data_IF_728234417274
#
_entry.id   IF_728234417274
#
_cell.length_a   1.000
_cell.length_b   1.000
_cell.length_c   1.000
_cell.angle_alpha   90.00
_cell.angle_beta   90.00
_cell.angle_gamma   90.00
#
_symmetry.space_group_name_H-M   'P 1'
#
loop_
_entity.id
_entity.type
_entity.pdbx_description
1 polymer ?
#
# COMPACT_ATOMS: atom_id res chain seq x y z
N UNK A 1 -22.71 3.18 15.77
CA UNK A 1 -22.56 1.62 16.80
C UNK A 1 -22.98 2.48 18.10
N UNK A 2 -24.02 0.95 18.60
CA UNK A 2 -24.21 1.78 20.07
C UNK A 2 -23.49 1.69 21.42
N UNK A 3 -23.62 2.14 22.01
CA UNK A 3 -22.43 2.55 23.11
C UNK A 3 -22.44 1.22 24.12
N UNK A 4 -22.72 0.36 24.08
CA UNK A 4 -22.62 -0.88 24.22
C UNK A 4 -21.42 -1.64 23.68
N UNK A 5 -21.65 -1.36 22.50
CA UNK A 5 -20.48 -2.35 21.58
C UNK A 5 -18.92 -1.50 21.97
N UNK A 6 -18.90 -0.56 22.11
CA UNK A 6 -17.94 0.45 22.66
C UNK A 6 -17.07 -0.06 24.25
N UNK A 7 -17.76 -0.57 24.68
CA UNK A 7 -17.69 -0.58 26.53
C UNK A 7 -17.46 -2.18 26.44
N UNK A 8 -18.15 -2.72 25.58
CA UNK A 8 -17.52 -4.57 25.34
C UNK A 8 -15.85 -4.32 25.07
N UNK A 9 -15.81 -3.76 23.87
CA UNK A 9 -14.59 -3.62 22.80
C UNK A 9 -13.46 -3.18 23.93
N UNK A 10 -13.62 -2.08 24.60
CA UNK A 10 -12.84 -1.54 25.55
C UNK A 10 -12.36 -2.50 26.84
N UNK A 11 -13.51 -3.53 27.48
CA UNK A 11 -13.18 -4.68 28.06
C UNK A 11 -12.42 -5.79 28.02
N UNK A 12 -12.42 -6.04 26.34
CA UNK A 12 -11.81 -7.27 25.86
C UNK A 12 -10.38 -6.57 25.88
N UNK A 13 -10.10 -5.44 24.94
CA UNK A 13 -8.76 -4.68 25.25
C UNK A 13 -8.23 -4.28 26.31
N UNK A 14 -8.63 -4.55 27.06
CA UNK A 14 -8.12 -4.10 29.02
C UNK A 14 -7.64 -5.82 29.35
N UNK A 15 -8.55 -6.69 29.09
CA UNK A 15 -8.22 -7.84 29.32
C UNK A 15 -7.02 -8.51 28.43
N UNK A 16 -7.25 -8.73 27.29
CA UNK A 16 -6.01 -8.76 26.37
C UNK A 16 -4.79 -7.98 26.82
N UNK A 17 -4.42 -6.41 27.71
CA UNK A 17 -3.70 -6.04 28.06
C UNK A 17 -3.35 -6.65 29.61
N UNK A 18 -3.77 -7.18 30.03
CA UNK A 18 -3.52 -7.85 31.69
C UNK A 18 -2.35 -9.55 31.16
N UNK A 19 -3.34 -9.36 30.15
CA UNK A 19 -3.06 -11.40 29.45
C UNK A 19 -1.66 -11.28 29.13
N UNK A 20 -1.69 -10.22 28.00
CA UNK A 20 -0.22 -9.70 27.59
C UNK A 20 0.53 -8.29 27.80
N UNK A 21 1.03 -8.57 29.05
CA UNK A 21 1.28 -7.14 29.47
C UNK A 21 2.70 -6.79 28.67
N UNK A 22 3.03 -7.11 27.89
CA UNK A 22 4.46 -6.88 27.12
C UNK A 22 3.96 -6.64 25.58
N UNK A 23 2.41 -6.88 25.29
CA UNK A 23 1.83 -6.31 23.84
C UNK A 23 1.81 -4.88 24.42
N UNK A 24 2.11 -4.04 24.70
CA UNK A 24 1.39 -2.74 24.79
C UNK A 24 2.51 -1.76 25.08
N UNK A 25 2.36 -0.40 24.64
CA UNK A 25 3.55 0.73 24.62
C UNK A 25 3.47 0.99 25.68
N UNK A 26 4.42 0.98 26.39
CA UNK A 26 5.15 1.49 27.34
C UNK A 26 6.03 2.93 27.81
N UNK A 27 6.16 3.67 28.49
CA UNK A 27 6.26 4.98 28.72
C UNK A 27 5.64 5.87 28.24
N UNK A 28 5.59 6.87 28.19
CA UNK A 28 5.26 8.31 27.58
C UNK A 28 4.09 8.07 26.64
N UNK A 29 3.71 9.16 26.13
CA UNK A 29 2.28 9.66 25.09
C UNK A 29 2.42 8.83 23.56
N UNK A 30 1.65 7.90 23.29
CA UNK A 30 1.33 7.41 22.02
C UNK A 30 1.24 8.75 20.88
N UNK A 31 2.41 8.61 20.50
CA UNK A 31 2.09 9.19 19.18
C UNK A 31 1.96 9.14 18.25
N UNK A 32 2.01 7.73 17.79
CA UNK A 32 1.12 7.18 16.57
C UNK A 32 0.95 6.01 16.39
N UNK A 33 -0.78 5.76 16.29
CA UNK A 33 -1.45 4.45 16.28
C UNK A 33 -2.70 4.37 15.00
N UNK A 34 -1.84 3.67 14.32
CA UNK A 34 -2.40 3.25 12.97
C UNK A 34 -2.24 1.99 12.32
N UNK A 35 -2.93 1.39 10.94
CA UNK A 35 -2.43 0.53 10.66
C UNK A 35 -1.28 -1.32 11.41
N UNK A 36 -2.10 -0.94 13.17
CA UNK A 36 -1.71 -2.39 13.74
C UNK A 36 0.15 -2.00 13.91
N UNK A 37 0.67 -0.37 13.67
CA UNK A 37 1.60 0.25 14.63
C UNK A 37 1.18 1.42 15.47
N UNK A 38 1.57 0.91 16.63
CA UNK A 38 1.95 2.11 17.68
C UNK A 38 2.82 2.06 18.29
N UNK A 39 3.11 3.59 18.72
CA UNK A 39 4.61 4.30 18.87
C UNK A 39 4.53 5.26 19.41
N UNK A 40 5.57 5.37 20.90
CA UNK A 40 5.79 6.93 21.66
C UNK A 40 6.86 7.55 20.76
N UNK A 41 7.71 6.85 19.92
CA UNK A 41 8.87 7.75 19.11
C UNK A 41 8.08 8.98 17.93
N UNK A 42 8.94 10.04 17.26
CA UNK A 42 8.80 10.29 16.11
C UNK A 42 7.92 10.35 15.00
N UNK A 43 6.97 11.10 14.79
CA UNK A 43 5.76 10.49 13.69
C UNK A 43 5.81 11.84 13.10
N UNK A 44 6.64 12.68 12.92
CA UNK A 44 6.18 13.68 12.15
C UNK A 44 6.11 13.91 10.80
N UNK A 45 6.55 13.21 10.47
CA UNK A 45 6.06 12.73 8.76
C UNK A 45 4.41 13.08 8.72
N UNK A 46 3.96 12.75 10.04
CA UNK A 46 2.46 13.13 9.63
C UNK A 46 2.30 14.83 9.42
N UNK A 47 3.03 15.69 9.95
CA UNK A 47 3.02 17.02 9.36
C UNK A 47 4.01 17.63 8.37
N UNK A 48 4.28 16.54 7.24
CA UNK A 48 4.92 17.00 6.56
C UNK A 48 3.93 17.18 5.24
N UNK A 49 3.65 18.33 5.14
CA UNK A 49 3.16 18.93 3.48
C UNK A 49 3.28 17.65 2.52
N UNK A 50 4.03 17.64 1.95
CA UNK A 50 4.39 16.95 0.84
C UNK A 50 4.22 15.53 0.97
N UNK A 51 4.62 14.93 2.33
CA UNK A 51 4.18 13.52 2.43
C UNK A 51 2.36 13.43 2.63
N UNK A 52 1.87 14.15 3.74
CA UNK A 52 0.10 14.50 3.37
C UNK A 52 -1.07 14.61 2.53
N UNK A 53 -0.04 15.89 1.49
CA UNK A 53 -0.38 16.18 -0.15
C UNK A 53 -0.27 14.44 -0.87
N UNK A 54 0.34 14.06 -0.83
CA UNK A 54 1.01 12.67 -1.71
C UNK A 54 0.12 11.47 -0.75
N UNK A 55 0.20 11.12 0.27
CA UNK A 55 -0.99 9.94 0.91
C UNK A 55 -2.46 10.59 0.26
N UNK A 56 -3.11 11.53 0.56
CA UNK A 56 -4.23 12.50 0.31
C UNK A 56 -4.47 11.40 -1.04
N UNK A 57 -3.91 12.11 -2.12
CA UNK A 57 -3.50 11.62 -4.06
C UNK A 57 -3.64 10.36 -3.98
N UNK A 58 -3.08 9.53 -3.06
CA UNK A 58 -2.91 7.85 -3.05
C UNK A 58 -4.24 7.40 -2.51
N UNK A 59 -4.64 8.25 -1.68
CA UNK A 59 -6.10 7.38 -1.16
C UNK A 59 -7.62 7.70 -1.84
N UNK A 60 -7.50 9.07 -2.69
CA UNK A 60 -8.16 9.59 -3.60
C UNK A 60 -8.52 8.51 -4.86
N UNK A 61 -7.47 7.58 -4.65
CA UNK A 61 -7.42 6.59 -5.69
C UNK A 61 -8.77 5.26 -5.37
N UNK A 62 -9.44 4.88 -4.08
CA UNK A 62 -10.08 3.99 -3.68
C UNK A 62 -9.32 3.21 -2.37
N UNK A 63 -7.72 3.26 -2.50
CA UNK A 63 -6.98 2.05 -1.83
C UNK A 63 -7.21 2.48 -0.56
N UNK A 64 -6.92 1.55 0.03
CA UNK A 64 -7.24 1.73 2.13
C UNK A 64 -8.50 1.96 2.32
N UNK A 65 -9.61 1.87 1.81
CA UNK A 65 -10.97 2.52 1.99
C UNK A 65 -10.74 4.25 1.79
N UNK A 66 -10.29 4.54 0.96
CA UNK A 66 -9.86 5.83 0.37
C UNK A 66 -10.18 6.87 1.91
N UNK A 67 -11.19 7.96 1.54
CA UNK A 67 -10.59 9.37 2.48
C UNK A 67 -10.84 9.04 4.45
N UNK A 68 -10.92 7.45 4.95
CA UNK A 68 -10.91 6.40 6.27
C UNK A 68 -9.48 6.20 6.30
N UNK A 69 -8.94 6.22 5.40
CA UNK A 69 -7.48 5.33 5.14
C UNK A 69 -6.64 5.92 6.44
N UNK A 70 -6.26 4.64 7.36
CA UNK A 70 -5.26 4.52 8.65
C UNK A 70 -3.99 3.80 8.05
N UNK A 71 -3.49 4.10 7.35
CA UNK A 71 -1.90 3.44 6.92
C UNK A 71 -0.99 3.97 6.46
N UNK A 72 -0.87 5.46 7.16
CA UNK A 72 0.11 6.67 6.98
C UNK A 72 1.43 6.32 6.84
N UNK A 73 2.27 5.01 8.27
CA UNK A 73 3.85 4.86 8.10
C UNK A 73 4.03 4.03 6.81
N UNK A 74 3.46 2.94 6.27
CA UNK A 74 3.51 2.01 5.14
C UNK A 74 3.57 2.79 4.32
N UNK A 75 3.00 3.66 3.84
CA UNK A 75 2.32 4.57 2.49
C UNK A 75 4.14 5.53 2.54
N UNK A 76 4.24 6.12 3.77
CA UNK A 76 5.66 6.78 4.10
C UNK A 76 6.47 6.32 3.75
N UNK A 77 6.43 5.32 4.36
CA UNK A 77 7.98 4.05 4.18
C UNK A 77 8.58 4.03 2.31
N UNK A 78 7.36 3.75 1.96
CA UNK A 78 7.11 3.39 0.38
C UNK A 78 7.52 4.74 -0.64
N UNK A 79 7.52 6.00 0.39
CA UNK A 79 7.79 7.40 -0.46
C UNK A 79 8.62 7.39 0.02
N UNK A 80 9.48 7.35 1.26
CA UNK A 80 11.08 7.59 1.30
C UNK A 80 11.61 6.52 0.94
N UNK A 81 11.46 5.31 0.58
CA UNK A 81 12.16 4.09 -0.39
C UNK A 81 12.36 4.87 -1.77
N UNK A 82 11.07 5.27 -2.41
CA UNK A 82 11.67 5.85 -3.75
C UNK A 82 12.05 7.25 -4.18
N UNK A 83 11.69 8.16 -2.62
CA UNK A 83 12.76 9.07 -2.31
C UNK A 83 14.41 9.08 -2.64
N UNK A 84 14.73 8.02 -2.78
CA UNK A 84 16.36 7.32 -2.52
C UNK A 84 16.30 6.62 -3.48
N UNK A 85 15.60 5.73 -4.62
CA UNK A 85 15.68 5.06 -5.29
C UNK A 85 15.89 6.24 -6.90
N UNK A 86 15.11 7.70 -6.82
CA UNK A 86 14.78 8.12 -7.60
C UNK A 86 16.67 9.21 -7.58
N UNK A 87 17.44 8.46 -7.16
CA UNK A 87 18.75 8.84 -7.34
C UNK A 87 19.47 8.41 -7.84
N UNK A 88 18.96 6.61 -7.97
CA UNK A 88 19.71 5.30 -8.49
C UNK A 88 19.29 5.26 -10.38
N UNK A 89 20.28 4.80 -10.94
CA UNK A 89 19.81 4.60 -12.34
C UNK A 89 19.12 3.16 -12.52
N UNK A 90 17.69 3.16 -13.07
CA UNK A 90 17.15 1.91 -12.89
C UNK A 90 15.42 2.47 -12.86
N UNK A 91 14.66 1.61 -13.44
CA UNK A 91 12.92 1.76 -13.71
C UNK A 91 12.71 1.78 -12.17
N UNK A 92 11.05 1.93 -11.88
CA UNK A 92 10.41 1.58 -10.98
C UNK A 92 9.38 0.42 -11.02
N UNK A 93 8.81 -0.36 -9.98
CA UNK A 93 8.24 -1.63 -10.56
C UNK A 93 7.45 -1.80 -9.06
N UNK A 94 5.85 -1.83 -9.39
CA UNK A 94 5.51 -2.39 -8.38
C UNK A 94 4.21 -3.53 -9.02
N UNK A 95 4.15 -4.61 -8.00
CA UNK A 95 3.69 -5.88 -8.55
C UNK A 95 2.65 -6.28 -6.66
N UNK A 96 1.10 -6.10 -7.54
CA UNK A 96 0.31 -5.65 -6.53
C UNK A 96 -0.41 -4.45 -6.42
N UNK A 97 -1.11 -3.59 -7.33
CA UNK A 97 -1.42 -2.41 -7.28
C UNK A 97 -2.39 -1.92 -6.88
N UNK A 98 -3.65 -2.91 -7.02
CA UNK A 98 -4.76 -2.48 -6.50
C UNK A 98 -5.34 -1.43 -7.47
N UNK A 99 -5.98 -0.17 -6.70
CA UNK A 99 -6.64 0.66 -7.53
C UNK A 99 -5.36 2.19 -7.68
N UNK A 100 -4.11 1.51 -7.03
CA UNK A 100 -3.00 2.01 -7.15
C UNK A 100 -2.50 3.46 -6.48
N UNK A 101 -3.18 3.27 -5.02
CA UNK A 101 -2.91 4.56 -3.97
C UNK A 101 -1.09 4.48 -4.03
N UNK A 102 -0.35 4.02 -3.70
CA UNK A 102 1.22 3.57 -3.64
C UNK A 102 1.85 4.13 -4.14
N UNK A 103 1.48 4.02 -5.97
CA UNK A 103 2.01 4.44 -6.95
C UNK A 103 1.71 6.23 -6.89
N UNK A 104 0.65 6.51 -6.96
CA UNK A 104 -0.42 7.67 -7.05
C UNK A 104 0.66 8.26 -5.93
N UNK A 105 0.71 8.24 -4.74
CA UNK A 105 1.63 8.41 -3.30
C UNK A 105 2.82 9.04 -3.73
N UNK A 106 3.72 7.94 -4.82
CA UNK A 106 4.65 8.12 -4.93
C UNK A 106 5.48 8.87 -6.12
N UNK A 107 4.29 9.19 -6.93
CA UNK A 107 4.40 10.07 -8.19
C UNK A 107 4.21 11.60 -7.80
N UNK A 108 3.71 11.73 -6.93
CA UNK A 108 3.65 13.09 -6.26
C UNK A 108 4.81 13.44 -5.72
N UNK A 109 5.08 12.52 -4.62
CA UNK A 109 5.89 12.37 -4.02
C UNK A 109 7.58 12.29 -3.97
N UNK A 110 7.51 12.04 -5.11
CA UNK A 110 9.08 12.22 -5.51
C UNK A 110 9.06 13.19 -7.43
N UNK A 111 7.92 13.73 -6.97
CA UNK A 111 8.26 14.69 -8.54
C UNK A 111 8.42 13.54 -9.93
N UNK A 112 7.87 12.14 -9.72
CA UNK A 112 7.88 11.32 -10.73
C UNK A 112 7.32 11.69 -12.41
N UNK A 113 6.49 12.60 -12.55
CA UNK A 113 6.26 12.87 -13.75
C UNK A 113 7.23 13.60 -14.31
N UNK A 114 8.25 14.04 -14.23
CA UNK A 114 9.42 15.04 -14.56
C UNK A 114 10.57 14.04 -14.04
N UNK A 115 10.45 12.95 -14.22
CA UNK A 115 11.35 11.88 -14.02
C UNK A 115 11.53 11.09 -15.38
N UNK A 116 12.84 10.67 -16.01
CA UNK A 116 13.20 10.05 -17.33
C UNK A 116 12.74 8.58 -17.28
N UNK A 117 12.80 7.95 -16.16
CA UNK A 117 12.54 6.69 -15.61
C UNK A 117 11.14 6.25 -15.80
N UNK A 118 10.90 4.67 -16.24
CA UNK A 118 9.21 4.45 -16.35
C UNK A 118 9.32 4.04 -15.11
N UNK A 119 7.63 3.70 -14.48
CA UNK A 119 7.41 3.25 -13.79
C UNK A 119 6.05 2.03 -14.05
N UNK A 120 6.36 0.77 -13.97
CA UNK A 120 5.70 -0.12 -14.21
C UNK A 120 4.95 -0.70 -13.64
N UNK A 121 3.20 -0.80 -13.53
CA UNK A 121 2.20 -1.11 -12.53
C UNK A 121 1.94 -2.76 -12.80
N UNK A 122 2.27 -3.65 -12.29
CA UNK A 122 1.58 -5.01 -12.72
C UNK A 122 0.89 -5.46 -11.42
N UNK A 123 -0.34 -6.04 -11.89
CA UNK A 123 -1.86 -6.31 -11.19
C UNK A 123 -2.65 -7.03 -12.26
N UNK A 124 -3.37 -8.18 -11.59
CA UNK A 124 -4.61 -8.60 -12.58
C UNK A 124 -5.78 -7.71 -12.46
N UNK A 125 -5.55 -6.83 -11.09
CA UNK A 125 -7.18 -5.28 -11.16
C UNK A 125 -8.47 -6.23 -10.96
N UNK A 126 -8.31 -6.97 -10.69
CA UNK A 126 -9.59 -7.65 -10.53
C UNK A 126 -9.30 -9.40 -9.35
N UNK A 127 -8.39 -9.02 -8.49
CA UNK A 127 -7.60 -9.54 -6.97
C UNK A 127 -7.19 -10.86 -7.58
N UNK A 128 -7.29 -11.56 -6.52
CA UNK A 128 -6.26 -13.25 -6.53
C UNK A 128 -6.60 -13.76 -7.88
N UNK A 129 -5.91 -14.60 -8.76
CA UNK A 129 -6.18 -15.58 -9.73
C UNK A 129 -6.28 -17.12 -8.89
N UNK A 130 -7.06 -17.85 -9.03
CA UNK A 130 -7.03 -19.11 -8.41
C UNK A 130 -5.92 -20.05 -8.68
N UNK A 131 -5.16 -19.36 -10.05
CA UNK A 131 -4.30 -20.56 -10.72
C UNK A 131 -3.08 -20.65 -9.72
N UNK A 132 -3.13 -19.60 -8.81
CA UNK A 132 -2.13 -19.32 -7.81
C UNK A 132 -2.14 -19.01 -5.97
N UNK A 133 -3.04 -19.72 -5.98
CA UNK A 133 -3.99 -20.21 -4.69
C UNK A 133 -3.81 -21.82 -4.23
N UNK A 134 -2.92 -21.93 -2.89
CA UNK A 134 -2.46 -23.06 -2.93
C UNK A 134 -3.30 -23.90 -2.19
N UNK A 135 -3.71 -25.32 -2.44
CA UNK A 135 -4.71 -25.93 -1.59
C UNK A 135 -4.39 -25.83 0.07
N UNK A 136 -3.47 -25.14 0.51
CA UNK A 136 -3.20 -24.77 1.63
C UNK A 136 -4.09 -23.78 2.03
N UNK A 137 -3.93 -22.61 1.05
CA UNK A 137 -4.43 -21.03 1.35
C UNK A 137 -6.10 -21.46 1.04
N UNK A 138 -6.56 -22.25 0.54
CA UNK A 138 -7.94 -22.80 0.27
C UNK A 138 -8.46 -22.93 1.32
N UNK A 139 -7.80 -24.29 1.98
CA UNK A 139 -8.45 -24.42 3.29
C UNK A 139 -8.06 -23.10 4.69
N UNK A 140 -7.68 -22.49 4.28
CA UNK A 140 -7.31 -21.23 5.26
C UNK A 140 -8.53 -19.83 4.70
N UNK A 141 -9.60 -20.18 3.72
CA UNK A 141 -10.41 -19.23 3.48
C UNK A 141 -10.17 -18.58 2.48
N UNK A 142 -8.96 -18.70 1.62
CA UNK A 142 -8.16 -17.73 0.87
C UNK A 142 -8.93 -18.32 -0.66
N UNK A 143 -9.86 -17.17 -1.40
CA UNK A 143 -10.65 -17.41 -2.50
C UNK A 143 -10.20 -16.36 -3.87
N UNK A 144 -10.19 -16.69 -5.04
CA UNK A 144 -9.87 -15.69 -6.25
C UNK A 144 -10.97 -14.43 -6.36
N UNK A 145 -10.02 -13.74 -6.31
CA UNK A 145 -10.78 -12.34 -6.38
C UNK A 145 -10.23 -11.41 -5.14
N UNK A 146 -11.23 -10.33 -4.22
CA UNK A 146 -10.91 -10.24 -3.07
C UNK A 146 -11.43 -8.92 -3.28
N UNK A 147 -11.26 -7.91 -4.35
CA UNK A 147 -11.83 -6.70 -4.75
C UNK A 147 -12.34 -6.49 -6.19
N UNK A 148 -13.10 -5.70 -6.30
CA UNK A 148 -13.69 -5.14 -7.29
C UNK A 148 -12.78 -4.95 -8.68
N UNK A 149 -13.59 -5.26 -9.78
CA UNK A 149 -12.53 -5.39 -11.15
C UNK A 149 -12.09 -3.46 -11.25
N UNK A 150 -10.88 -3.46 -11.53
CA UNK A 150 -10.34 -1.57 -11.33
C UNK A 150 -9.52 -1.25 -12.31
N UNK A 151 -9.26 -1.64 -13.60
CA UNK A 151 -8.16 -1.50 -14.61
C UNK A 151 -8.78 -0.63 -14.96
N UNK A 152 -10.06 0.00 -15.61
CA UNK A 152 -10.24 1.13 -16.04
C UNK A 152 -9.89 2.34 -14.78
N UNK A 153 -10.25 2.47 -13.88
CA UNK A 153 -10.36 3.05 -12.86
C UNK A 153 -8.81 3.79 -12.56
N UNK A 154 -7.86 2.51 -13.30
CA UNK A 154 -6.40 2.76 -12.35
C UNK A 154 -5.94 3.28 -13.69
N UNK A 155 -6.37 3.29 -15.43
CA UNK A 155 -5.97 3.76 -16.58
C UNK A 155 -6.56 5.17 -16.79
N UNK A 156 -7.41 5.72 -16.18
CA UNK A 156 -7.59 7.15 -16.10
C UNK A 156 -6.96 7.73 -14.69
N UNK A 157 -7.07 7.09 -13.63
CA UNK A 157 -5.90 7.35 -12.37
C UNK A 157 -4.40 8.19 -13.64
N UNK A 158 -3.71 7.40 -14.01
CA UNK A 158 -2.55 7.31 -14.91
C UNK A 158 -2.56 8.09 -16.23
N UNK A 159 -3.39 8.14 -16.75
CA UNK A 159 -3.76 8.97 -17.90
C UNK A 159 -2.58 10.18 -18.39
N UNK A 160 -2.18 10.81 -17.37
CA UNK A 160 -1.43 12.01 -17.47
C UNK A 160 -0.15 12.04 -17.29
N UNK A 161 0.42 10.44 -16.90
CA UNK A 161 2.06 10.03 -16.66
C UNK A 161 2.11 9.38 -17.85
N UNK A 162 2.81 10.03 -18.60
CA UNK A 162 3.30 9.11 -19.85
C UNK A 162 4.50 8.18 -19.40
N UNK A 163 5.01 8.26 -18.42
CA UNK A 163 6.07 7.13 -18.04
C UNK A 163 5.53 6.29 -17.10
N UNK A 164 4.59 6.10 -16.58
CA UNK A 164 3.59 4.94 -16.09
C UNK A 164 3.17 3.82 -16.85
N UNK A 165 3.74 2.77 -17.10
CA UNK A 165 2.90 1.47 -17.79
C UNK A 165 2.43 0.63 -16.75
N UNK A 166 0.89 0.68 -17.19
CA UNK A 166 -0.04 -0.14 -16.77
C UNK A 166 -0.08 -1.52 -17.40
N UNK A 167 0.24 -2.61 -16.78
CA UNK A 167 0.45 -3.98 -16.94
C UNK A 167 -0.77 -5.11 -16.31
N UNK A 168 -1.90 -5.41 -17.56
CA UNK A 168 -3.00 -6.33 -16.78
C UNK A 168 -2.64 -7.71 -16.68
N UNK A 169 -2.86 -8.60 -15.91
CA UNK A 169 -2.50 -9.94 -15.62
C UNK A 169 -1.62 -10.78 -14.08
N UNK A 170 -1.79 -11.75 -14.07
CA UNK A 170 -1.00 -11.91 -12.84
C UNK A 170 0.22 -11.90 -13.03
N UNK A 171 0.81 -11.06 -12.05
CA UNK A 171 2.27 -10.45 -12.15
C UNK A 171 3.78 -11.62 -12.32
N UNK A 172 2.99 -13.05 -12.12
CA UNK A 172 4.14 -14.32 -12.82
C UNK A 172 4.22 -13.82 -14.13
N UNK A 173 3.19 -14.01 -14.45
CA UNK A 173 2.88 -14.48 -16.25
C UNK A 173 3.44 -13.17 -16.73
N UNK A 174 2.87 -12.26 -16.37
CA UNK A 174 2.70 -10.54 -17.08
C UNK A 174 4.71 -9.81 -16.49
N UNK A 175 5.22 -10.47 -15.95
CA UNK A 175 6.87 -9.82 -15.24
C UNK A 175 7.84 -9.95 -16.95
N UNK A 176 7.67 -11.05 -18.23
CA UNK A 176 8.69 -10.70 -18.83
C UNK A 176 7.89 -9.84 -19.60
N UNK A 177 6.77 -8.79 -19.34
CA UNK A 177 6.36 -7.63 -20.20
C UNK A 177 6.86 -6.00 -19.86
N UNK A 178 7.95 -6.09 -18.41
CA UNK A 178 8.60 -5.52 -17.82
C UNK A 178 10.00 -4.96 -18.39
N UNK A 179 10.37 -3.92 -19.65
CA UNK A 179 11.44 -3.63 -19.81
C UNK A 179 12.73 -2.48 -20.09
N UNK A 180 12.48 -2.72 -18.18
CA UNK A 180 13.61 -2.52 -17.50
C UNK A 180 14.54 -2.63 -17.59
N UNK A 181 15.86 -2.34 -17.69
CA UNK A 181 17.29 -2.83 -18.24
C UNK A 181 17.77 -3.36 -16.64
N UNK A 182 17.54 -2.35 -15.09
CA UNK A 182 17.78 -1.83 -14.46
C UNK A 182 16.44 -1.45 -13.41
N UNK A 183 16.39 -2.04 -12.50
CA UNK A 183 15.37 -1.73 -11.35
C UNK A 183 16.07 -0.99 -9.78
N UNK A 184 15.49 0.45 -9.77
CA UNK A 184 15.99 1.09 -8.60
C UNK A 184 14.79 0.46 -7.71
N UNK A 185 13.61 0.69 -7.93
CA UNK A 185 12.98 0.75 -6.82
C UNK A 185 12.07 -0.71 -6.77
N UNK A 186 11.52 -1.25 -6.17
CA UNK A 186 10.80 -2.37 -6.57
C UNK A 186 9.43 -2.84 -5.37
N UNK A 187 8.05 -2.40 -4.78
CA UNK A 187 7.41 -2.88 -4.48
C UNK A 187 6.55 -4.39 -4.66
N UNK A 188 6.76 -5.18 -3.53
CA UNK A 188 6.18 -6.77 -3.82
C UNK A 188 5.25 -6.78 -2.55
N UNK A 189 3.28 -6.24 -3.02
CA UNK A 189 2.27 -6.41 -2.13
C UNK A 189 1.47 -7.43 -2.98
N UNK A 190 2.00 -8.45 -2.43
CA UNK A 190 1.00 -9.54 -3.43
C UNK A 190 0.22 -10.95 -2.31
N UNK A 191 -0.49 -11.10 -2.27
CA UNK A 191 -1.15 -11.51 -1.15
C UNK A 191 -1.39 -13.23 -1.67
N UNK A 192 -0.34 -13.58 -2.50
CA UNK A 192 -0.46 -15.70 -2.67
C UNK A 192 0.55 -15.82 -2.86
N UNK A 193 0.99 -17.16 -2.65
CA UNK A 193 2.30 -17.61 -2.67
C UNK A 193 2.83 -18.58 -3.83
#
# INVERSE_FOLDING_TARGET
MTNVNVILQRMKDFVRVLKYPNNVVRGGRVTYQQDGLGTVHNCDFMKDELFMKSFNLGASTGSWGGKNAENHWRVYVVCWVANHAKHLEGDFVECGVNTGGHARAIINYVDFKNMKNKFYLLDTFCGLSEKYISEEEKRLGKKAGGFEECYECVKETFKDFNNVEIIRGTVPDTLSQVKAEKVSFLSLDMNCR
#
